data_IF_489956206073
#
_entry.id   IF_489956206073
#
_cell.length_a   1.000
_cell.length_b   1.000
_cell.length_c   1.000
_cell.angle_alpha   90.00
_cell.angle_beta   90.00
_cell.angle_gamma   90.00
#
_symmetry.space_group_name_H-M   'P 1'
#
loop_
_entity.id
_entity.type
_entity.pdbx_description
1 polymer ?
#
# COMPACT_ATOMS: atom_id res chain seq x y z
N UNK A 1 -30.53 -7.31 13.07
CA UNK A 1 -29.75 -7.52 12.00
C UNK A 1 -28.70 -7.05 11.70
N UNK A 2 -27.48 -8.30 11.59
CA UNK A 2 -25.68 -7.94 11.43
C UNK A 2 -25.43 -8.55 10.17
N UNK A 3 -24.60 -8.07 9.59
CA UNK A 3 -23.91 -8.31 8.62
C UNK A 3 -22.31 -8.85 8.74
N UNK A 4 -22.07 -10.27 8.35
CA UNK A 4 -21.03 -10.34 8.47
C UNK A 4 -19.94 -10.34 7.16
N UNK A 5 -19.29 -9.68 7.64
CA UNK A 5 -18.43 -9.00 6.54
C UNK A 5 -16.92 -9.96 6.76
N UNK A 6 -16.45 -10.36 5.80
CA UNK A 6 -14.96 -11.27 6.19
C UNK A 6 -13.66 -10.27 5.16
N UNK A 7 -12.83 -9.66 6.32
CA UNK A 7 -11.68 -9.51 5.95
C UNK A 7 -10.93 -10.39 4.97
N UNK A 8 -10.77 -9.70 3.85
CA UNK A 8 -9.93 -10.60 2.90
C UNK A 8 -8.40 -11.13 3.11
N UNK A 9 -8.06 -9.33 3.84
CA UNK A 9 -5.86 -9.36 4.41
C UNK A 9 -6.19 -10.73 5.69
N UNK A 10 -6.75 -11.00 6.54
CA UNK A 10 -6.55 -11.69 7.36
C UNK A 10 -7.84 -12.68 7.84
N UNK A 11 -8.73 -12.99 6.97
CA UNK A 11 -9.79 -14.18 7.54
C UNK A 11 -10.78 -13.58 8.49
N UNK A 12 -10.47 -12.58 9.18
CA UNK A 12 -11.63 -12.17 10.13
C UNK A 12 -12.78 -11.73 9.77
N UNK A 13 -13.76 -12.60 10.12
CA UNK A 13 -15.26 -12.03 10.67
C UNK A 13 -15.88 -11.07 11.06
N UNK A 14 -15.70 -10.05 10.55
CA UNK A 14 -16.66 -8.39 11.43
C UNK A 14 -18.08 -9.10 11.17
N UNK A 15 -19.26 -8.80 12.41
CA UNK A 15 -20.59 -8.58 12.17
C UNK A 15 -21.06 -7.14 12.73
N UNK A 16 -21.18 -6.40 11.50
CA UNK A 16 -22.03 -5.07 11.53
C UNK A 16 -23.48 -4.91 11.68
N UNK A 17 -23.82 -4.20 12.66
CA UNK A 17 -25.59 -3.69 12.28
C UNK A 17 -25.84 -3.42 11.06
N UNK A 18 -26.84 -3.57 10.39
CA UNK A 18 -26.97 -3.13 9.17
C UNK A 18 -27.30 -1.80 9.29
N UNK A 19 -28.00 -1.28 10.23
CA UNK A 19 -28.36 0.38 10.65
C UNK A 19 -26.82 1.04 10.34
N UNK A 20 -25.60 0.76 11.02
CA UNK A 20 -24.58 1.15 11.08
C UNK A 20 -23.47 0.79 9.75
N UNK A 21 -24.32 0.39 8.68
CA UNK A 21 -22.94 -0.49 7.74
C UNK A 21 -22.40 1.03 6.87
N UNK A 22 -23.47 1.97 6.36
CA UNK A 22 -23.40 3.11 5.92
C UNK A 22 -22.19 3.86 6.68
N UNK A 23 -22.27 3.81 7.91
CA UNK A 23 -21.33 4.36 9.30
C UNK A 23 -19.95 4.41 9.06
N UNK A 24 -19.82 2.94 9.19
CA UNK A 24 -18.54 2.38 8.89
C UNK A 24 -17.94 2.04 7.89
N UNK A 25 -18.69 2.58 6.63
CA UNK A 25 -18.12 2.65 5.33
C UNK A 25 -18.49 1.31 4.40
N UNK A 26 -19.17 0.52 4.88
CA UNK A 26 -19.70 -0.57 4.19
C UNK A 26 -20.31 0.02 3.32
N UNK A 27 -19.64 -0.21 1.83
CA UNK A 27 -20.22 0.14 0.53
C UNK A 27 -20.00 -1.03 -0.70
N UNK A 28 -21.13 -0.92 -1.47
CA UNK A 28 -20.60 -1.92 -2.68
C UNK A 28 -19.14 -2.03 -2.80
N UNK A 29 -18.88 -3.60 -4.17
CA UNK A 29 -17.22 -3.06 -4.69
C UNK A 29 -17.74 -2.48 -6.08
N UNK A 30 -16.57 -1.93 -6.06
CA UNK A 30 -16.35 -0.68 -7.51
C UNK A 30 -17.09 -1.14 -8.51
N UNK A 31 -17.59 -0.68 -9.39
CA UNK A 31 -17.90 -1.23 -10.83
C UNK A 31 -17.11 -0.90 -11.99
N UNK A 32 -16.91 -1.47 -13.05
CA UNK A 32 -16.16 -1.45 -14.25
C UNK A 32 -16.14 0.54 -14.39
N UNK A 33 -17.25 0.90 -14.75
CA UNK A 33 -17.18 2.12 -15.08
C UNK A 33 -16.01 3.08 -14.04
N UNK A 34 -16.16 2.73 -12.74
CA UNK A 34 -15.32 3.57 -11.49
C UNK A 34 -14.17 2.80 -11.82
N UNK A 35 -13.44 1.28 -11.44
CA UNK A 35 -12.51 1.00 -12.22
C UNK A 35 -11.94 2.14 -13.53
N UNK A 36 -12.73 2.28 -14.48
CA UNK A 36 -12.12 2.87 -16.07
C UNK A 36 -11.67 4.51 -15.16
N UNK A 37 -12.95 5.13 -14.55
CA UNK A 37 -12.14 6.60 -13.75
C UNK A 37 -10.90 6.27 -13.34
N UNK A 38 -10.64 5.42 -12.35
CA UNK A 38 -9.35 5.02 -12.10
C UNK A 38 -8.64 5.29 -12.40
N UNK A 39 -8.40 4.52 -13.35
CA UNK A 39 -7.52 4.66 -14.81
C UNK A 39 -6.96 6.17 -15.35
N UNK A 40 -8.14 6.61 -15.71
CA UNK A 40 -8.55 8.00 -16.29
C UNK A 40 -7.58 8.72 -14.83
N UNK A 41 -8.05 8.64 -13.95
CA UNK A 41 -7.42 9.48 -12.91
C UNK A 41 -5.99 9.35 -12.72
N UNK A 42 -5.48 8.23 -12.85
CA UNK A 42 -3.89 7.67 -12.88
C UNK A 42 -3.20 8.17 -13.98
N UNK A 43 -3.66 8.46 -15.00
CA UNK A 43 -3.06 9.04 -16.28
C UNK A 43 -3.07 10.51 -16.34
N UNK A 44 -4.25 11.33 -15.84
CA UNK A 44 -4.16 12.86 -15.80
C UNK A 44 -2.75 13.30 -15.41
N UNK A 45 -2.27 14.09 -15.84
CA UNK A 45 -0.98 14.40 -15.17
C UNK A 45 -1.22 15.82 -13.58
N UNK A 46 -1.04 16.15 -12.91
CA UNK A 46 -0.82 16.55 -11.46
C UNK A 46 -1.15 18.20 -12.06
N UNK A 47 -1.87 19.17 -12.35
CA UNK A 47 -1.90 20.56 -12.71
C UNK A 47 -1.47 21.58 -11.29
N UNK A 48 -2.08 21.38 -10.42
CA UNK A 48 -1.40 21.59 -8.67
C UNK A 48 -0.79 21.05 -7.91
N UNK A 49 0.45 20.94 -8.04
CA UNK A 49 1.66 20.69 -6.65
C UNK A 49 1.72 21.64 -5.72
N UNK A 50 0.77 20.81 -4.33
CA UNK A 50 1.06 21.23 -2.90
C UNK A 50 2.60 21.58 -2.45
N UNK A 51 3.17 22.36 -2.81
CA UNK A 51 4.38 22.43 -2.21
C UNK A 51 4.44 22.35 -1.19
N UNK A 52 4.18 23.00 0.23
CA UNK A 52 4.28 22.06 1.93
C UNK A 52 3.62 21.08 2.36
N UNK A 53 5.10 20.24 2.67
CA UNK A 53 4.95 18.55 2.89
C UNK A 53 3.93 19.04 4.10
N UNK A 54 3.56 19.83 4.94
CA UNK A 54 2.63 18.88 5.94
C UNK A 54 1.29 18.93 5.77
N UNK A 55 1.15 20.00 4.86
CA UNK A 55 -0.38 20.48 3.87
C UNK A 55 -0.82 19.12 2.72
N UNK A 56 0.37 18.92 2.10
CA UNK A 56 -0.27 17.60 1.27
C UNK A 56 -0.03 16.37 1.86
N UNK A 57 0.89 15.78 3.05
CA UNK A 57 0.56 15.26 3.93
C UNK A 57 -0.99 14.92 4.38
N UNK A 58 -1.17 16.29 5.19
CA UNK A 58 -2.84 15.98 5.61
C UNK A 58 -3.48 15.97 5.03
N UNK A 59 -3.65 16.16 3.68
CA UNK A 59 -4.85 16.33 2.39
C UNK A 59 -4.70 15.12 2.16
N UNK A 60 -3.35 14.37 1.77
CA UNK A 60 -3.76 12.53 1.82
C UNK A 60 -4.11 12.22 2.72
N UNK A 61 -4.15 11.95 4.26
CA UNK A 61 -4.10 11.09 4.65
C UNK A 61 -6.34 11.68 4.59
N UNK A 62 -6.44 12.57 4.59
CA UNK A 62 -8.13 12.75 4.55
C UNK A 62 -8.73 12.36 3.57
N UNK A 63 -8.04 12.46 1.98
CA UNK A 63 -8.46 11.55 0.98
C UNK A 63 -8.37 10.24 1.29
N UNK A 64 -7.48 9.27 1.73
CA UNK A 64 -7.46 8.12 1.95
C UNK A 64 -8.16 7.99 3.25
N UNK A 65 -9.21 8.51 4.40
CA UNK A 65 -9.67 8.45 5.11
C UNK A 65 -11.02 8.31 4.55
N UNK A 66 -11.06 8.91 3.32
CA UNK A 66 -13.01 8.83 2.56
C UNK A 66 -13.26 7.28 2.52
N UNK A 67 -12.29 6.90 1.92
CA UNK A 67 -12.19 5.30 1.40
C UNK A 67 -13.03 5.23 -0.16
N UNK A 68 -13.03 6.76 -0.14
CA UNK A 68 -13.35 6.87 -1.96
C UNK A 68 -12.41 6.71 -3.15
N UNK A 69 -12.41 5.90 -3.78
CA UNK A 69 -11.60 5.10 -4.68
C UNK A 69 -10.94 5.83 -5.29
N UNK A 70 -11.87 7.12 -6.42
CA UNK A 70 -11.02 8.02 -7.08
C UNK A 70 -10.11 8.84 -6.16
N UNK A 71 -10.57 8.75 -4.68
CA UNK A 71 -9.56 10.25 -4.22
C UNK A 71 -8.08 9.00 -4.04
N UNK A 72 -8.47 7.74 -3.20
CA UNK A 72 -7.19 6.96 -2.83
C UNK A 72 -6.65 6.75 -4.85
N UNK A 73 -6.84 7.06 -5.70
CA UNK A 73 -6.37 7.15 -7.03
C UNK A 73 -5.34 8.37 -7.11
N UNK A 74 -6.23 9.77 -6.36
CA UNK A 74 -5.29 10.69 -7.11
C UNK A 74 -4.44 10.58 -6.14
N UNK A 75 -4.16 10.16 -4.53
CA UNK A 75 -2.91 9.92 -3.67
C UNK A 75 -1.88 9.20 -4.24
N UNK A 76 -2.39 7.91 -5.11
CA UNK A 76 -1.18 7.38 -5.87
C UNK A 76 -0.51 7.66 -7.21
N UNK A 77 -1.57 8.59 -7.97
CA UNK A 77 -1.12 9.33 -8.91
C UNK A 77 0.01 10.71 -7.99
N UNK A 78 -0.12 11.45 -7.08
CA UNK A 78 0.40 12.35 -6.73
C UNK A 78 1.68 11.84 -5.78
N UNK A 79 1.54 11.26 -5.85
CA UNK A 79 2.80 10.44 -4.80
C UNK A 79 3.61 10.00 -5.30
N UNK A 80 3.41 8.98 -6.59
CA UNK A 80 4.19 8.39 -7.47
C UNK A 80 4.86 8.75 -8.30
N UNK A 81 4.04 10.05 -9.06
CA UNK A 81 4.50 11.11 -9.51
C UNK A 81 5.71 11.80 -9.25
N UNK A 82 5.46 11.96 -7.77
CA UNK A 82 6.44 12.86 -6.94
C UNK A 82 7.84 11.74 -6.31
N UNK A 83 7.29 10.76 -6.70
CA UNK A 83 8.70 9.83 -6.14
C UNK A 83 9.99 9.76 -7.28
N UNK A 84 9.45 10.09 -8.61
CA UNK A 84 9.82 10.19 -9.92
C UNK A 84 10.87 11.52 -10.43
N UNK A 85 9.74 12.76 -9.86
CA UNK A 85 10.47 13.80 -10.11
C UNK A 85 11.35 14.96 -8.89
N UNK A 86 10.98 14.44 -7.73
CA UNK A 86 11.81 14.53 -6.53
C UNK A 86 12.97 14.06 -5.93
N UNK A 87 12.87 12.68 -6.76
CA UNK A 87 14.12 11.43 -6.45
C UNK A 87 13.82 11.10 -4.97
N UNK A 88 12.75 11.14 -4.65
CA UNK A 88 12.01 10.05 -3.87
C UNK A 88 11.02 10.97 -2.87
N UNK A 89 10.23 10.22 -1.77
CA UNK A 89 9.63 10.44 -1.00
C UNK A 89 10.12 10.19 0.37
N UNK A 90 9.31 10.96 1.53
CA UNK A 90 9.60 10.98 2.60
C UNK A 90 8.93 9.34 3.34
N UNK A 91 9.45 8.77 4.38
CA UNK A 91 9.13 7.34 4.90
C UNK A 91 7.49 7.34 5.19
N UNK A 92 7.14 8.35 5.66
CA UNK A 92 5.67 8.22 5.86
C UNK A 92 4.89 8.42 4.37
N UNK A 93 5.27 9.24 3.78
CA UNK A 93 4.64 9.59 1.97
C UNK A 93 5.01 7.55 1.51
N UNK A 94 5.93 7.50 1.51
CA UNK A 94 6.02 5.76 1.04
C UNK A 94 5.17 4.93 1.60
N UNK A 95 5.34 4.88 3.04
CA UNK A 95 3.96 4.09 3.32
C UNK A 95 2.62 4.38 3.14
N UNK A 96 2.24 5.11 2.82
CA UNK A 96 0.81 5.94 2.44
C UNK A 96 1.25 5.72 1.15
N UNK A 97 1.84 5.76 -0.22
CA UNK A 97 1.81 5.09 -1.34
C UNK A 97 1.83 3.55 -1.02
N UNK A 98 2.72 3.12 -0.57
CA UNK A 98 1.92 1.79 -0.67
C UNK A 98 0.92 1.06 -0.29
N UNK A 99 0.61 1.50 1.02
CA UNK A 99 -1.31 1.17 1.29
C UNK A 99 -2.24 1.63 0.41
N UNK A 100 -2.22 2.83 -0.26
CA UNK A 100 -2.89 3.60 -1.20
C UNK A 100 -2.87 2.42 -2.18
N UNK A 101 -1.91 2.02 -2.95
CA UNK A 101 -1.95 1.00 -4.34
C UNK A 101 -2.31 -0.13 -3.80
N UNK A 102 -2.22 -0.93 -2.56
CA UNK A 102 -3.02 -2.29 -1.98
C UNK A 102 -4.57 -2.09 -1.79
N UNK A 103 -4.94 -0.84 -1.55
CA UNK A 103 -6.18 -0.39 -1.66
C UNK A 103 -6.43 -0.53 -2.82
N UNK A 104 -6.26 0.17 -3.77
CA UNK A 104 -6.57 -0.10 -5.20
C UNK A 104 -6.48 -1.49 -5.62
N UNK A 105 -5.38 -1.96 -5.77
CA UNK A 105 -4.87 -3.18 -6.26
C UNK A 105 -6.42 -3.99 -5.49
N UNK A 106 -6.42 -4.74 -4.94
CA UNK A 106 -7.36 -5.49 -3.80
C UNK A 106 -8.81 -5.39 -4.61
N UNK A 107 -9.45 -3.89 -4.35
CA UNK A 107 -10.71 -3.66 -4.77
C UNK A 107 -10.90 -3.79 -6.47
N UNK A 108 -10.06 -3.23 -7.45
CA UNK A 108 -10.04 -3.64 -8.49
C UNK A 108 -9.91 -5.17 -8.98
N UNK A 109 -8.84 -5.86 -8.36
CA UNK A 109 -8.91 -7.21 -8.33
C UNK A 109 -10.02 -8.27 -8.37
N UNK A 110 -10.44 -7.78 -7.00
CA UNK A 110 -11.80 -8.01 -6.82
C UNK A 110 -13.04 -7.82 -7.87
N UNK A 111 -13.16 -6.40 -7.75
CA UNK A 111 -13.82 -6.16 -9.54
C UNK A 111 -14.16 -6.81 -10.46
N UNK A 112 -12.75 -7.16 -11.07
CA UNK A 112 -12.51 -7.44 -12.47
C UNK A 112 -12.05 -8.91 -12.47
N UNK A 113 -12.31 -9.71 -11.39
CA UNK A 113 -11.70 -11.05 -11.30
C UNK A 113 -10.41 -11.47 -11.84
N UNK A 114 -9.62 -10.54 -11.66
CA UNK A 114 -8.15 -10.48 -11.68
C UNK A 114 -6.69 -10.79 -10.59
N UNK A 115 -5.88 -11.12 -10.98
CA UNK A 115 -5.13 -11.42 -9.95
C UNK A 115 -4.35 -9.71 -9.78
N UNK A 116 -4.09 -9.80 -8.40
CA UNK A 116 -3.49 -8.88 -7.88
C UNK A 116 -2.21 -8.19 -8.66
N UNK A 117 -1.09 -9.12 -9.12
CA UNK A 117 0.19 -9.04 -9.52
C UNK A 117 0.06 -8.25 -10.68
N UNK A 118 -1.34 -8.30 -11.67
CA UNK A 118 -2.01 -8.07 -13.06
C UNK A 118 -2.61 -6.87 -13.09
N UNK A 119 -3.02 -6.32 -11.54
CA UNK A 119 -3.93 -5.36 -11.47
C UNK A 119 -2.26 -3.94 -11.30
N UNK A 120 -1.40 -4.43 -10.31
CA UNK A 120 0.00 -3.42 -10.24
C UNK A 120 0.20 -3.76 -11.10
N UNK A 121 1.00 -4.35 -12.54
CA UNK A 121 1.21 -3.66 -13.73
C UNK A 121 0.11 -2.92 -14.28
N UNK A 122 -0.84 -2.93 -14.52
CA UNK A 122 -1.88 -2.05 -14.77
C UNK A 122 -2.10 -0.94 -14.18
N UNK A 123 -1.62 -0.61 -12.87
CA UNK A 123 -1.62 0.83 -11.94
C UNK A 123 -0.13 1.12 -12.48
N UNK A 124 0.83 0.36 -12.99
CA UNK A 124 2.18 1.20 -13.35
C UNK A 124 1.96 1.14 -14.81
N UNK A 125 1.73 1.15 -15.60
CA UNK A 125 1.37 1.31 -17.17
C UNK A 125 0.52 2.53 -17.29
N UNK A 126 -0.54 2.58 -16.54
CA UNK A 126 -1.66 3.71 -16.36
C UNK A 126 -0.61 4.99 -15.36
N UNK A 127 -0.02 4.87 -14.82
CA UNK A 127 1.01 5.71 -14.18
C UNK A 127 2.31 6.12 -14.80
N UNK A 128 2.31 5.91 -16.22
CA UNK A 128 3.25 5.72 -17.11
C UNK A 128 4.60 5.02 -17.16
N UNK A 129 4.77 4.34 -15.96
CA UNK A 129 5.93 3.81 -15.75
C UNK A 129 6.21 2.36 -16.70
N UNK A 130 7.10 2.13 -17.85
CA UNK A 130 7.13 1.53 -18.05
C UNK A 130 7.38 0.00 -17.91
N UNK A 131 6.87 -1.14 -18.20
CA UNK A 131 6.64 -2.63 -18.01
C UNK A 131 7.95 -2.91 -17.45
N UNK A 132 7.98 -3.11 -16.40
CA UNK A 132 9.28 -4.10 -16.05
C UNK A 132 9.74 -5.58 -17.01
N UNK A 133 11.16 -4.68 -17.67
CA UNK A 133 10.81 -6.03 -18.58
C UNK A 133 11.34 -7.64 -17.92
N UNK A 134 10.73 -8.47 -18.22
CA UNK A 134 10.53 -10.18 -17.76
C UNK A 134 12.17 -10.10 -17.42
N UNK A 135 12.42 -10.09 -16.21
CA UNK A 135 14.21 -10.56 -16.12
C UNK A 135 14.65 -9.61 -15.25
N UNK A 136 14.00 -8.24 -14.44
CA UNK A 136 14.24 -7.45 -13.30
C UNK A 136 13.32 -7.69 -11.97
N UNK A 137 13.14 -9.24 -11.79
CA UNK A 137 13.00 -9.94 -10.40
C UNK A 137 14.01 -8.87 -9.61
N UNK A 138 14.15 -7.71 -8.87
CA UNK A 138 14.67 -7.56 -7.80
C UNK A 138 14.38 -8.34 -6.63
N UNK A 139 14.96 -9.49 -6.52
CA UNK A 139 14.96 -10.02 -5.02
C UNK A 139 14.78 -9.08 -4.38
N UNK A 140 13.49 -9.01 -3.58
CA UNK A 140 14.20 -8.26 -2.41
C UNK A 140 14.50 -9.44 -1.03
N UNK A 141 15.24 -8.95 -1.64
CA UNK A 141 16.46 -9.61 -0.11
C UNK A 141 15.54 -9.70 0.93
N UNK A 142 14.81 -10.31 1.62
CA UNK A 142 14.68 -10.93 2.91
C UNK A 142 16.08 -10.38 3.82
N UNK A 143 16.32 -9.42 4.59
CA UNK A 143 17.83 -9.51 5.40
C UNK A 143 17.93 -11.06 5.42
N UNK A 144 18.63 -11.52 5.86
CA UNK A 144 19.11 -12.39 6.30
C UNK A 144 18.81 -12.56 7.65
N UNK A 145 18.15 -13.32 8.40
CA UNK A 145 17.91 -13.80 9.74
C UNK A 145 19.02 -13.76 10.37
N UNK A 146 20.15 -13.25 11.09
CA UNK A 146 21.24 -13.51 11.69
C UNK A 146 21.15 -14.88 12.49
N UNK A 147 22.23 -15.61 12.14
CA UNK A 147 21.81 -16.73 12.81
C UNK A 147 21.95 -17.01 14.30
N UNK A 148 21.19 -17.21 15.44
CA UNK A 148 20.89 -17.26 16.69
C UNK A 148 22.41 -17.78 17.86
N UNK A 149 23.11 -18.11 16.46
CA UNK A 149 24.45 -19.14 17.43
C UNK A 149 25.45 -18.23 17.36
N UNK A 150 25.75 -16.82 17.14
CA UNK A 150 26.64 -15.57 18.01
C UNK A 150 26.43 -15.27 18.95
N UNK A 151 25.14 -15.76 20.04
CA UNK A 151 25.30 -15.07 21.06
C UNK A 151 25.67 -15.87 22.04
N UNK A 152 25.89 -17.10 21.98
CA UNK A 152 26.10 -18.76 22.84
C UNK A 152 27.68 -18.54 23.19
N UNK A 153 28.36 -18.32 21.96
CA UNK A 153 29.99 -17.89 21.97
C UNK A 153 30.45 -17.02 22.79
N UNK A 154 29.83 -15.90 22.56
CA UNK A 154 30.30 -14.59 23.57
C UNK A 154 30.09 -15.20 25.01
N UNK A 155 28.86 -15.82 25.25
CA UNK A 155 29.02 -15.71 27.01
C UNK A 155 29.66 -16.90 27.37
N UNK A 156 29.80 -18.27 26.55
CA UNK A 156 31.10 -18.88 27.12
C UNK A 156 32.28 -18.62 27.33
N UNK A 157 32.95 -17.27 26.26
CA UNK A 157 34.23 -16.74 26.42
C UNK A 157 34.26 -15.83 27.57
N UNK A 158 33.44 -14.96 28.04
CA UNK A 158 32.88 -14.45 29.39
C UNK A 158 33.23 -15.36 30.44
N UNK A 159 32.49 -16.31 30.74
CA UNK A 159 32.61 -17.25 31.41
C UNK A 159 33.90 -18.02 32.30
N UNK A 160 34.75 -17.82 30.59
CA UNK A 160 36.35 -18.93 31.24
C UNK A 160 37.14 -17.37 31.42
N UNK A 161 36.84 -16.48 31.09
CA UNK A 161 37.64 -15.23 31.85
C UNK A 161 37.60 -14.84 33.17
N UNK A 162 36.19 -15.02 34.04
CA UNK A 162 36.32 -15.05 35.18
C UNK A 162 36.83 -16.05 36.56
N UNK A 163 37.01 -16.70 35.69
CA UNK A 163 37.79 -18.15 36.51
C UNK A 163 39.00 -18.33 36.69
N UNK A 164 39.88 -17.07 36.33
CA UNK A 164 41.47 -17.09 36.09
C UNK A 164 41.83 -16.15 37.13
N UNK A 165 41.13 -15.51 38.20
CA UNK A 165 41.47 -14.39 39.26
C UNK A 165 41.40 -15.17 40.23
#
# INVERSE_FOLDING_TARGET
CALPILLSSDGLVINVPVENAQKVGVRDIVDANEVAKVFEILRTPIVEKEMNWSRRYKLNVEKLATGDVNKIAEVVRDLAQRDVDEHGLSAGEKRMLTRARSILTSEIALSEDLDEAEIQRLLDVNLGFSEPKPGDEKHHSEAPAEPADRTLARIESESKKSRRK
#
